data_IF_572029800003
#
_entry.id   IF_572029800003
#
_cell.length_a   1.000
_cell.length_b   1.000
_cell.length_c   1.000
_cell.angle_alpha   90.00
_cell.angle_beta   90.00
_cell.angle_gamma   90.00
#
_symmetry.space_group_name_H-M   'P 1'
#
loop_
_entity.id
_entity.type
_entity.pdbx_description
1 polymer ?
#
# COMPACT_ATOMS: atom_id res chain seq x y z
N UNK A 1 12.15 13.77 -9.26
CA UNK A 1 11.81 12.90 -8.32
C UNK A 1 9.90 12.93 -8.04
N UNK A 2 9.40 12.09 -8.23
CA UNK A 2 7.90 12.30 -8.23
C UNK A 2 7.56 11.98 -6.17
N UNK A 3 7.75 13.14 -6.35
CA UNK A 3 7.25 13.86 -4.58
C UNK A 3 5.94 13.26 -4.00
N UNK A 4 5.31 12.91 -5.00
CA UNK A 4 3.72 12.42 -4.35
C UNK A 4 3.87 11.05 -3.83
N UNK A 5 4.60 10.08 -4.10
CA UNK A 5 5.10 8.92 -3.65
C UNK A 5 6.25 8.61 -2.81
N UNK A 6 6.73 9.48 -2.11
CA UNK A 6 7.76 9.92 -1.50
C UNK A 6 6.79 10.55 -0.11
N UNK A 7 5.81 11.36 -0.49
CA UNK A 7 5.09 11.79 0.52
C UNK A 7 4.38 10.84 0.92
N UNK A 8 3.21 10.05 0.14
CA UNK A 8 2.35 8.99 0.62
C UNK A 8 3.73 8.12 1.47
N UNK A 9 4.56 7.80 1.00
CA UNK A 9 5.36 6.86 1.90
C UNK A 9 5.86 6.94 2.86
N UNK A 10 6.22 8.33 3.61
CA UNK A 10 6.35 9.12 4.54
C UNK A 10 4.79 8.79 5.55
N UNK A 11 3.80 9.48 5.04
CA UNK A 11 3.01 9.53 5.67
C UNK A 11 2.56 8.26 6.34
N UNK A 12 2.53 7.42 5.28
CA UNK A 12 1.75 5.89 5.75
C UNK A 12 3.14 5.27 6.66
N UNK A 13 4.51 5.72 6.41
CA UNK A 13 5.52 5.28 7.93
C UNK A 13 5.08 5.75 8.51
N UNK A 14 4.94 7.12 9.24
CA UNK A 14 4.15 7.38 10.23
C UNK A 14 3.64 7.63 11.04
N UNK A 15 2.02 6.80 10.21
CA UNK A 15 1.03 5.75 10.50
C UNK A 15 1.92 4.20 11.27
N UNK A 16 2.68 3.77 10.44
CA UNK A 16 2.88 2.74 10.99
C UNK A 16 3.65 2.61 12.18
N UNK A 17 4.46 3.90 12.66
CA UNK A 17 4.80 3.98 13.77
C UNK A 17 3.70 3.91 14.94
N UNK A 18 2.95 4.43 14.82
CA UNK A 18 1.98 4.15 15.61
C UNK A 18 0.94 3.15 15.41
N UNK A 19 1.09 1.87 14.87
CA UNK A 19 0.00 0.56 14.34
C UNK A 19 0.31 -0.37 15.37
N UNK A 20 -0.84 -1.45 15.81
CA UNK A 20 -0.69 -2.17 16.49
C UNK A 20 -0.35 -3.54 15.25
N UNK A 21 -0.75 -3.40 14.04
CA UNK A 21 -0.91 -4.23 12.91
C UNK A 21 0.55 -4.64 12.66
N UNK A 22 0.52 -5.51 11.86
CA UNK A 22 2.20 -5.84 11.20
C UNK A 22 2.29 -5.24 9.33
N UNK A 23 2.74 -4.70 9.87
CA UNK A 23 2.74 -3.94 8.29
C UNK A 23 3.88 -3.42 7.96
N UNK A 24 3.96 -3.06 6.81
CA UNK A 24 5.26 -2.67 6.05
C UNK A 24 5.29 -1.69 4.93
N UNK A 25 6.04 -1.19 4.68
CA UNK A 25 5.52 0.04 3.39
C UNK A 25 7.06 0.46 2.85
N UNK A 26 7.46 -0.03 1.55
CA UNK A 26 8.42 -0.37 0.70
C UNK A 26 8.34 0.55 -1.07
N UNK A 27 9.35 1.03 -1.25
CA UNK A 27 9.57 1.37 -2.32
C UNK A 27 10.39 0.10 -3.31
N UNK A 28 9.95 -0.28 -4.61
CA UNK A 28 10.22 -1.05 -5.14
C UNK A 28 10.36 -0.31 -7.13
N UNK A 29 11.61 -0.87 -7.78
CA UNK A 29 11.72 -0.04 -9.06
C UNK A 29 11.48 -1.67 -10.20
N UNK A 30 10.32 -1.12 -11.06
CA UNK A 30 10.35 -2.24 -11.60
C UNK A 30 11.12 -2.32 -12.95
N UNK A 31 10.94 -3.76 -13.66
CA UNK A 31 12.02 -3.49 -15.00
C UNK A 31 11.67 -1.93 -15.99
N UNK A 32 10.12 -1.85 -16.22
CA UNK A 32 9.81 -0.56 -16.81
C UNK A 32 10.38 0.78 -16.35
N UNK A 33 10.86 0.72 -15.46
CA UNK A 33 11.32 1.67 -14.83
C UNK A 33 10.23 2.29 -13.93
N UNK A 34 9.31 2.03 -13.84
CA UNK A 34 7.88 2.35 -12.97
C UNK A 34 8.13 2.37 -11.35
N UNK A 35 8.25 3.14 -10.50
CA UNK A 35 8.24 3.53 -9.19
C UNK A 35 7.12 2.77 -8.81
N UNK A 36 6.97 2.51 -7.67
CA UNK A 36 5.79 2.01 -6.75
C UNK A 36 6.01 1.76 -5.17
N UNK A 37 4.95 2.29 -4.70
CA UNK A 37 4.92 2.02 -2.87
C UNK A 37 4.41 0.60 -2.87
N UNK A 38 4.35 0.26 -2.22
CA UNK A 38 3.88 -1.28 -1.52
C UNK A 38 3.65 -1.36 0.26
N UNK A 39 2.38 -1.24 0.15
CA UNK A 39 2.11 -1.75 1.98
C UNK A 39 1.48 -3.37 1.89
N UNK A 40 2.76 -3.64 2.37
CA UNK A 40 2.80 -5.35 2.82
C UNK A 40 2.04 -5.55 4.26
N UNK A 41 0.49 -5.95 4.70
CA UNK A 41 0.03 -6.59 5.87
C UNK A 41 0.14 -7.97 6.09
N UNK A 42 0.80 -8.36 7.31
CA UNK A 42 0.88 -9.44 7.65
C UNK A 42 -0.07 -9.82 8.23
N UNK A 43 -0.60 -10.77 8.30
CA UNK A 43 -2.09 -11.38 9.05
C UNK A 43 -2.71 -13.09 8.58
N UNK A 44 -2.66 -13.69 9.71
CA UNK A 44 -2.82 -14.99 9.48
C UNK A 44 -4.17 -15.63 8.85
N UNK A 45 -4.89 -14.34 8.88
CA UNK A 45 -6.77 -14.53 8.41
C UNK A 45 -6.07 -14.41 6.40
N UNK A 46 -5.21 -14.11 6.07
CA UNK A 46 -4.84 -14.62 4.89
C UNK A 46 -4.18 -16.02 4.79
N UNK A 47 -4.62 -16.59 3.44
CA UNK A 47 -4.01 -17.70 2.64
C UNK A 47 -2.68 -17.82 2.75
N UNK A 48 -2.05 -17.46 2.47
CA UNK A 48 -0.08 -16.95 2.04
C UNK A 48 0.70 -16.18 3.78
N UNK A 49 -0.35 -15.78 4.58
CA UNK A 49 -0.08 -15.13 5.72
C UNK A 49 0.32 -13.85 5.65
N UNK A 50 0.33 -13.35 4.26
CA UNK A 50 0.27 -11.74 3.83
C UNK A 50 -0.71 -11.74 3.07
N UNK A 51 -0.48 -10.19 2.84
CA UNK A 51 -1.66 -9.97 1.29
C UNK A 51 -0.97 -8.12 1.44
N UNK A 52 -1.20 -7.55 -0.05
CA UNK A 52 -0.45 -6.06 -0.23
C UNK A 52 -1.46 -5.26 -0.87
N UNK A 53 -1.33 -3.58 -1.07
CA UNK A 53 -1.70 -3.07 -1.79
C UNK A 53 -0.51 -1.99 -2.52
N UNK A 54 -0.91 -1.82 -3.48
CA UNK A 54 0.71 -1.10 -3.63
C UNK A 54 -0.32 0.48 -4.80
N UNK A 55 0.61 1.59 -5.09
CA UNK A 55 0.37 2.73 -5.74
C UNK A 55 1.63 2.83 -6.67
N UNK A 56 1.39 3.16 -7.96
CA UNK A 56 2.45 3.59 -8.75
C UNK A 56 2.68 4.58 -9.56
N UNK A 57 3.50 4.62 -9.83
CA UNK A 57 3.75 6.26 -11.23
C UNK A 57 3.16 6.21 -12.34
N UNK A 58 2.58 5.51 -12.50
CA UNK A 58 1.11 5.06 -13.70
C UNK A 58 -0.18 5.26 -13.21
N UNK A 59 -0.24 4.90 -11.66
CA UNK A 59 -1.81 5.49 -11.61
C UNK A 59 -2.22 7.13 -11.63
N UNK A 60 -3.61 6.99 -12.36
CA UNK A 60 -4.30 8.30 -11.88
C UNK A 60 -4.56 8.80 -10.80
N UNK A 61 -4.74 9.80 -10.20
CA UNK A 61 -4.94 10.50 -9.27
C UNK A 61 -6.22 9.86 -8.25
N UNK A 62 -6.69 9.39 -8.65
CA UNK A 62 -8.07 8.62 -8.28
C UNK A 62 -7.76 7.61 -7.96
N UNK A 63 -7.70 6.85 -8.40
CA UNK A 63 -6.47 5.50 -8.39
C UNK A 63 -5.88 5.24 -7.04
N UNK A 64 -4.87 6.58 -6.80
CA UNK A 64 -3.60 6.34 -5.83
C UNK A 64 -4.51 7.07 -4.38
N UNK A 65 -5.62 8.52 -4.64
CA UNK A 65 -6.12 8.61 -3.90
C UNK A 65 -6.79 6.87 -2.75
N UNK A 66 -7.92 6.52 -3.59
CA UNK A 66 -8.75 5.26 -2.76
C UNK A 66 -7.82 4.37 -2.52
N UNK A 67 -6.85 4.03 -3.00
CA UNK A 67 -5.67 3.06 -2.44
C UNK A 67 -5.44 3.92 -1.45
N UNK A 68 -4.88 4.91 -1.84
CA UNK A 68 -3.90 5.86 0.22
C UNK A 68 -4.89 5.27 1.17
N UNK A 69 -6.45 5.66 0.81
CA UNK A 69 -7.33 5.55 1.98
C UNK A 69 -7.43 4.29 2.27
N UNK A 70 -7.56 3.30 1.72
CA UNK A 70 -7.52 2.21 1.28
C UNK A 70 -6.18 1.26 2.63
N UNK A 71 -5.20 1.76 2.23
CA UNK A 71 -3.79 1.58 3.19
C UNK A 71 -3.73 2.56 4.12
N UNK A 72 -4.67 3.75 4.82
CA UNK A 72 -4.24 4.00 6.34
C UNK A 72 -4.98 3.33 6.82
N UNK A 73 -6.44 2.97 6.51
CA UNK A 73 -8.08 2.08 7.27
C UNK A 73 -7.07 0.55 7.48
N UNK A 74 -6.38 -0.36 6.96
CA UNK A 74 -5.36 -1.21 7.09
C UNK A 74 -4.28 -1.51 8.15
N UNK A 75 -3.57 0.44 8.01
CA UNK A 75 -2.79 0.70 8.93
C UNK A 75 -3.40 0.43 10.38
N UNK A 76 -4.36 1.09 10.27
CA UNK A 76 -5.40 1.81 11.52
C UNK A 76 -5.74 -0.32 12.29
N UNK A 77 -5.97 -0.77 11.65
CA UNK A 77 -6.91 -2.19 11.91
C UNK A 77 -7.79 -2.24 11.45
N UNK A 78 -8.48 -1.19 10.94
CA UNK A 78 -9.80 -1.30 10.44
C UNK A 78 -10.57 -1.92 9.33
N UNK A 79 -9.81 -2.47 8.83
CA UNK A 79 -9.90 -3.45 7.43
C UNK A 79 -8.32 -4.34 7.49
N UNK A 80 -8.84 -5.69 6.49
CA UNK A 80 -8.51 -6.51 5.56
C UNK A 80 -7.88 -6.39 4.52
N UNK A 81 -7.03 -6.48 3.75
CA UNK A 81 -6.44 -6.36 2.02
C UNK A 81 -7.47 -7.65 1.85
N UNK A 82 -8.33 -7.27 0.55
CA UNK A 82 -9.31 -8.48 -0.01
C UNK A 82 -8.82 -8.94 -1.34
N UNK A 83 -9.29 -10.08 -1.46
CA UNK A 83 -8.33 -10.46 -3.43
C UNK A 83 -8.97 -9.50 -4.28
N UNK A 84 -10.39 -8.76 -4.22
CA UNK A 84 -10.90 -8.12 -4.89
C UNK A 84 -10.03 -6.74 -5.55
N UNK A 85 -9.43 -6.22 -4.32
CA UNK A 85 -8.50 -5.17 -3.55
C UNK A 85 -7.55 -5.45 -4.88
N UNK A 86 -6.92 -6.61 -4.95
CA UNK A 86 -5.38 -6.64 -5.71
C UNK A 86 -5.10 -6.78 -6.94
N UNK A 87 -6.77 -6.63 -7.76
CA UNK A 87 -6.53 -6.43 -9.29
C UNK A 87 -7.50 -5.53 -10.02
N UNK A 88 -7.21 -4.25 -9.11
CA UNK A 88 -7.95 -3.29 -9.58
C UNK A 88 -6.86 -2.72 -10.92
N UNK A 89 -5.83 -3.25 -11.20
CA UNK A 89 -4.82 -2.37 -12.05
C UNK A 89 -3.80 -3.41 -12.94
N UNK A 90 -4.54 -4.39 -13.68
CA UNK A 90 -3.99 -5.25 -14.33
C UNK A 90 -4.36 -4.35 -16.02
#
# INVERSE_FOLDING_TARGET
MNHKLLRIANELNELILHSDVKVECQFARRKSGIITVYLFHIDNRYEVGASHLYISTNCSNEEVQEVYEQMKRVIAGEALINEEDRNVFN
#
